data_IF_723004197446
#
_entry.id   IF_723004197446
#
_cell.length_a   1.000
_cell.length_b   1.000
_cell.length_c   1.000
_cell.angle_alpha   90.00
_cell.angle_beta   90.00
_cell.angle_gamma   90.00
#
_symmetry.space_group_name_H-M   'P 1'
#
loop_
_entity.id
_entity.type
_entity.pdbx_description
1 polymer ?
#
# COMPACT_ATOMS: atom_id res chain seq x y z
N UNK A 1 60.32 18.23 -40.45
CA UNK A 1 60.48 19.43 -40.50
C UNK A 1 60.70 20.38 -39.55
N UNK A 2 61.46 20.66 -38.38
CA UNK A 2 62.19 21.72 -38.84
C UNK A 2 61.64 23.26 -38.13
N UNK A 3 62.10 24.09 -37.13
CA UNK A 3 63.74 24.09 -36.78
C UNK A 3 62.99 25.04 -35.34
N UNK A 4 63.40 25.01 -34.18
CA UNK A 4 64.98 25.61 -33.84
C UNK A 4 65.89 25.74 -32.59
N UNK A 5 66.63 25.10 -32.71
CA UNK A 5 67.77 24.56 -31.77
C UNK A 5 67.59 26.53 -31.19
N UNK A 6 67.82 26.83 -29.78
CA UNK A 6 68.20 27.88 -29.44
C UNK A 6 69.01 26.56 -28.12
N UNK A 7 70.18 26.49 -28.13
CA UNK A 7 70.96 25.60 -27.15
C UNK A 7 72.01 26.59 -26.86
N UNK A 8 72.41 27.60 -25.38
CA UNK A 8 73.28 28.43 -25.42
C UNK A 8 74.81 27.56 -25.54
N UNK A 9 75.46 27.99 -26.88
CA UNK A 9 76.61 27.78 -26.71
C UNK A 9 77.81 28.35 -25.74
N UNK A 10 78.51 28.07 -24.58
CA UNK A 10 79.16 28.18 -23.85
C UNK A 10 79.93 28.11 -22.90
N UNK A 11 79.85 26.63 -22.20
CA UNK A 11 80.44 25.59 -21.50
C UNK A 11 80.72 24.40 -21.88
N UNK A 12 81.54 23.98 -23.17
CA UNK A 12 82.76 23.38 -23.34
C UNK A 12 84.13 23.81 -23.02
N UNK A 13 84.55 23.21 -22.83
CA UNK A 13 86.53 23.52 -22.79
C UNK A 13 87.21 22.55 -23.91
N UNK A 14 88.20 22.77 -24.84
CA UNK A 14 88.94 21.96 -25.05
C UNK A 14 90.37 21.30 -24.47
N UNK A 15 90.37 20.29 -24.06
CA UNK A 15 91.51 19.40 -23.35
C UNK A 15 92.20 18.76 -24.41
N UNK A 16 93.02 18.63 -24.43
CA UNK A 16 93.92 17.14 -24.68
C UNK A 16 94.80 16.47 -23.86
N UNK A 17 93.71 15.00 -23.89
CA UNK A 17 94.10 14.27 -23.12
C UNK A 17 95.72 13.19 -23.22
N UNK A 18 96.67 13.02 -22.11
CA UNK A 18 97.46 13.23 -21.50
C UNK A 18 97.69 11.76 -22.17
N UNK A 19 97.03 10.69 -22.21
CA UNK A 19 97.15 8.95 -22.67
C UNK A 19 97.52 8.91 -24.42
N UNK A 20 96.12 9.47 -24.96
CA UNK A 20 96.30 9.57 -26.37
C UNK A 20 96.95 10.76 -27.15
N UNK A 21 96.91 12.03 -26.60
CA UNK A 21 96.98 13.32 -27.39
C UNK A 21 95.87 13.65 -28.23
N UNK A 22 94.97 13.01 -28.15
CA UNK A 22 93.45 13.29 -29.01
C UNK A 22 93.58 14.93 -28.06
N UNK A 23 92.74 15.83 -29.09
CA UNK A 23 91.52 16.93 -28.32
C UNK A 23 90.31 16.59 -28.30
N UNK A 24 89.75 16.67 -27.19
CA UNK A 24 88.03 16.51 -26.77
C UNK A 24 87.78 17.76 -25.96
N UNK A 25 86.40 18.15 -25.93
CA UNK A 25 85.30 18.91 -25.89
C UNK A 25 85.10 18.03 -24.54
N UNK A 26 85.19 18.99 -23.33
CA UNK A 26 84.20 18.72 -22.07
C UNK A 26 83.89 19.95 -21.52
N UNK A 27 82.44 19.33 -21.52
CA UNK A 27 81.32 20.11 -20.35
C UNK A 27 82.23 20.22 -19.47
N UNK A 28 82.20 21.79 -18.86
CA UNK A 28 82.50 22.86 -17.81
C UNK A 28 81.95 22.51 -16.42
N UNK A 29 80.65 21.66 -16.61
CA UNK A 29 79.69 20.96 -15.68
C UNK A 29 80.16 19.79 -14.80
N UNK A 30 80.80 18.80 -15.96
CA UNK A 30 81.58 17.55 -16.08
C UNK A 30 82.63 17.34 -14.90
N UNK A 31 83.31 17.08 -13.94
CA UNK A 31 83.95 16.88 -13.06
C UNK A 31 85.45 15.89 -13.64
N UNK A 32 84.75 14.98 -14.20
CA UNK A 32 85.29 13.82 -14.68
C UNK A 32 85.63 14.17 -16.81
N UNK A 33 86.60 14.30 -17.25
CA UNK A 33 86.98 14.24 -18.65
C UNK A 33 87.38 13.18 -19.10
N UNK A 34 86.43 12.16 -19.54
CA UNK A 34 86.49 11.17 -20.13
C UNK A 34 86.79 11.20 -21.76
N UNK A 35 88.07 11.09 -22.00
CA UNK A 35 88.41 10.39 -23.19
C UNK A 35 88.07 9.36 -24.38
N UNK A 36 87.00 10.03 -25.32
CA UNK A 36 86.29 8.93 -26.39
C UNK A 36 87.36 8.19 -27.22
N UNK A 37 88.23 8.56 -27.44
CA UNK A 37 89.15 7.77 -27.97
C UNK A 37 89.95 6.65 -27.66
N UNK A 38 90.37 6.79 -26.34
CA UNK A 38 90.93 5.84 -25.54
C UNK A 38 90.86 5.38 -24.59
N UNK A 39 89.67 5.51 -23.68
CA UNK A 39 88.73 5.69 -22.48
C UNK A 39 89.28 5.81 -21.29
N UNK A 40 90.77 6.23 -21.62
CA UNK A 40 91.11 7.62 -19.63
C UNK A 40 90.56 8.48 -19.44
N UNK A 41 90.25 8.53 -18.52
CA UNK A 41 89.02 9.37 -17.29
C UNK A 41 90.10 10.21 -16.44
N UNK A 42 90.21 11.39 -16.42
CA UNK A 42 90.69 12.09 -15.52
C UNK A 42 90.18 13.13 -15.04
N UNK A 43 90.15 13.12 -13.95
CA UNK A 43 89.40 14.53 -12.65
C UNK A 43 89.68 15.83 -13.01
N UNK A 44 89.22 17.01 -12.90
CA UNK A 44 89.07 18.35 -13.46
C UNK A 44 89.23 18.81 -12.04
N UNK A 45 90.31 19.14 -11.45
CA UNK A 45 90.63 19.72 -10.33
C UNK A 45 90.35 21.11 -10.35
N UNK A 46 89.08 21.69 -10.06
CA UNK A 46 89.39 23.36 -9.54
C UNK A 46 89.74 23.74 -8.41
N UNK A 47 90.46 25.00 -8.26
CA UNK A 47 90.70 25.77 -7.01
C UNK A 47 89.12 25.98 -6.11
N UNK A 48 89.60 25.52 -5.24
CA UNK A 48 88.64 25.74 -3.72
C UNK A 48 87.77 27.08 -3.56
N UNK A 49 88.07 28.25 -4.03
CA UNK A 49 87.14 29.26 -4.50
C UNK A 49 86.41 29.44 -5.16
N UNK A 50 86.32 29.01 -6.20
CA UNK A 50 85.47 28.88 -7.52
C UNK A 50 84.28 27.52 -6.59
N UNK A 51 84.46 26.71 -6.42
CA UNK A 51 83.88 25.65 -5.79
C UNK A 51 83.20 26.05 -5.04
N UNK A 52 83.89 26.93 -4.15
CA UNK A 52 82.77 27.43 -3.07
C UNK A 52 81.66 28.72 -3.42
N UNK A 53 81.93 29.11 -3.96
CA UNK A 53 81.18 30.01 -4.79
C UNK A 53 80.36 29.69 -5.75
N UNK A 54 80.33 28.04 -6.25
CA UNK A 54 79.59 27.75 -6.53
C UNK A 54 78.86 26.47 -5.91
N UNK A 55 78.70 26.00 -4.86
CA UNK A 55 78.26 25.47 -3.99
C UNK A 55 77.24 26.61 -3.44
N UNK A 56 77.99 27.59 -3.04
CA UNK A 56 76.96 28.70 -2.37
C UNK A 56 75.71 29.15 -3.16
N UNK A 57 76.16 29.61 -4.43
CA UNK A 57 74.99 29.79 -5.74
C UNK A 57 74.04 28.62 -5.64
N UNK A 58 74.25 27.43 -6.13
CA UNK A 58 73.93 26.16 -6.47
C UNK A 58 72.67 26.06 -5.04
N UNK A 59 73.37 26.31 -4.12
CA UNK A 59 72.28 26.12 -2.59
C UNK A 59 71.35 27.81 -2.33
N UNK A 60 71.77 28.36 -3.06
CA UNK A 60 70.94 29.44 -3.16
C UNK A 60 69.70 29.17 -3.92
N UNK A 61 69.94 28.81 -5.33
CA UNK A 61 68.84 28.76 -6.09
C UNK A 61 68.03 26.90 -5.75
N UNK A 62 68.75 26.15 -5.13
CA UNK A 62 67.89 25.11 -4.43
C UNK A 62 67.14 25.63 -3.50
N UNK A 63 67.30 26.01 -2.08
CA UNK A 63 66.57 26.49 -1.58
C UNK A 63 65.18 27.61 -1.86
N UNK A 64 65.76 28.17 -2.87
CA UNK A 64 64.77 29.25 -3.52
C UNK A 64 63.84 28.36 -4.25
N UNK A 65 64.41 27.41 -5.20
CA UNK A 65 63.33 26.86 -5.83
C UNK A 65 62.18 25.77 -4.80
N UNK A 66 63.01 25.16 -3.92
CA UNK A 66 62.31 24.45 -2.49
C UNK A 66 61.20 24.93 -2.37
N UNK A 67 61.58 26.25 -1.84
CA UNK A 67 60.69 27.40 -1.19
C UNK A 67 59.23 27.52 -2.31
N UNK A 68 59.67 27.76 -3.44
CA UNK A 68 58.61 28.13 -4.32
C UNK A 68 57.61 26.84 -4.65
N UNK A 69 58.24 25.71 -4.24
CA UNK A 69 57.16 24.48 -4.59
C UNK A 69 56.53 24.31 -3.41
N UNK A 70 57.57 24.85 -2.27
CA UNK A 70 56.23 24.56 -0.90
C UNK A 70 55.29 25.50 -0.78
N UNK A 71 55.51 26.79 -1.46
CA UNK A 71 54.52 27.62 -1.89
C UNK A 71 53.33 27.07 -2.74
N UNK A 72 53.71 27.22 -3.23
CA UNK A 72 52.78 25.94 -4.23
C UNK A 72 51.67 25.15 -3.85
N UNK A 73 52.76 23.95 -3.16
CA UNK A 73 51.75 22.99 -2.75
C UNK A 73 50.72 23.35 -1.34
N UNK A 74 51.04 24.77 -0.31
CA UNK A 74 50.67 25.45 0.15
C UNK A 74 49.26 25.70 -0.36
N UNK A 75 49.42 26.61 -1.56
CA UNK A 75 48.29 26.81 -2.38
C UNK A 75 47.69 26.41 -3.10
N UNK A 76 47.68 25.36 -3.29
CA UNK A 76 47.31 24.02 -3.92
C UNK A 76 46.28 23.29 -2.59
N UNK A 77 46.79 23.17 -1.48
CA UNK A 77 46.26 22.62 -0.03
C UNK A 77 44.97 23.65 -0.40
N UNK A 78 45.68 25.21 -0.01
CA UNK A 78 44.32 26.02 0.29
C UNK A 78 43.38 25.61 -0.66
N UNK A 79 43.57 26.04 -2.25
CA UNK A 79 42.19 25.52 -2.94
C UNK A 79 41.29 24.46 -2.97
N UNK A 80 42.46 23.50 -2.74
CA UNK A 80 41.20 22.10 -2.02
C UNK A 80 40.77 22.89 -0.87
N UNK A 81 40.74 22.64 0.09
CA UNK A 81 39.89 23.51 0.94
C UNK A 81 39.01 24.56 1.14
N UNK A 82 39.28 25.84 0.03
CA UNK A 82 38.24 26.17 -0.29
C UNK A 82 37.12 25.92 -1.10
N UNK A 83 37.74 24.65 -1.90
CA UNK A 83 36.67 23.90 -2.58
C UNK A 83 36.16 23.40 -1.87
N UNK A 84 36.46 22.08 -0.79
CA UNK A 84 36.01 21.80 0.61
C UNK A 84 34.62 22.41 1.44
N UNK A 85 35.46 23.77 1.64
CA UNK A 85 33.92 25.08 2.20
C UNK A 85 33.12 25.37 1.52
N UNK A 86 33.46 25.46 -0.05
CA UNK A 86 32.37 25.84 -1.11
C UNK A 86 30.79 25.13 -0.78
N UNK A 87 31.84 23.52 -1.15
CA UNK A 87 30.65 22.19 -1.47
C UNK A 87 30.28 22.20 0.04
N UNK A 88 30.61 22.46 1.26
CA UNK A 88 30.03 22.47 2.65
C UNK A 88 28.96 23.32 2.80
N UNK A 89 29.42 24.44 2.10
CA UNK A 89 28.33 26.35 2.46
C UNK A 89 27.29 25.32 1.18
N UNK A 90 27.40 24.88 -0.08
CA UNK A 90 26.26 24.25 -0.81
C UNK A 90 25.55 23.47 -0.05
N UNK A 91 26.33 22.28 0.18
CA UNK A 91 25.38 20.96 0.93
C UNK A 91 24.63 21.81 1.99
N UNK A 92 25.02 22.66 2.76
CA UNK A 92 24.22 23.07 4.11
C UNK A 92 23.06 24.03 3.69
N UNK A 93 23.30 24.71 2.57
CA UNK A 93 21.65 25.30 2.14
C UNK A 93 20.80 24.34 1.32
N UNK A 94 21.46 22.79 0.67
CA UNK A 94 20.16 22.27 0.36
C UNK A 94 19.83 21.29 1.69
N UNK A 95 20.48 21.04 2.03
CA UNK A 95 20.16 20.27 3.69
C UNK A 95 18.91 21.29 4.47
N UNK A 96 19.34 22.67 4.12
CA UNK A 96 18.26 23.05 4.95
C UNK A 96 17.24 24.06 4.38
N UNK A 97 17.26 23.18 3.00
CA UNK A 97 15.96 23.89 1.61
C UNK A 97 14.75 23.05 2.19
N UNK A 98 13.65 24.58 1.63
CA UNK A 98 12.28 23.89 2.37
C UNK A 98 11.68 22.14 1.89
N UNK A 99 12.12 22.13 0.27
CA UNK A 99 11.68 20.93 -0.57
C UNK A 99 13.01 19.87 -0.23
N UNK A 100 14.03 20.00 0.84
CA UNK A 100 14.61 18.56 1.79
C UNK A 100 13.41 18.55 2.87
N UNK A 101 13.17 19.06 3.62
CA UNK A 101 12.02 19.02 4.66
C UNK A 101 11.01 18.37 3.70
N UNK A 102 10.27 18.57 2.96
CA UNK A 102 8.94 18.76 2.38
C UNK A 102 9.01 17.31 2.23
N UNK A 103 10.38 16.77 1.24
CA UNK A 103 10.37 15.39 0.68
C UNK A 103 10.25 14.49 2.13
N UNK A 104 11.50 15.32 3.11
CA UNK A 104 11.29 14.23 4.22
C UNK A 104 9.52 14.21 4.99
N UNK A 105 8.92 15.09 5.43
CA UNK A 105 7.15 14.89 5.72
C UNK A 105 6.99 14.18 5.01
N UNK A 106 6.69 14.11 3.58
CA UNK A 106 6.27 13.37 2.27
C UNK A 106 6.64 11.47 2.77
N UNK A 107 7.90 11.63 2.60
CA UNK A 107 8.03 10.11 3.42
C UNK A 107 7.33 9.48 4.54
N UNK A 108 7.70 10.21 5.81
CA UNK A 108 6.86 9.54 6.67
C UNK A 108 5.21 9.91 6.28
N UNK A 109 4.40 10.97 5.41
CA UNK A 109 2.91 10.38 5.61
C UNK A 109 2.94 9.10 4.01
N UNK A 110 3.50 8.92 3.21
CA UNK A 110 3.42 7.87 3.02
C UNK A 110 3.79 6.43 3.43
N UNK A 111 4.65 6.58 3.95
CA UNK A 111 4.60 5.27 5.16
C UNK A 111 3.36 5.05 6.12
N UNK A 112 3.01 6.12 6.81
CA UNK A 112 2.05 6.12 7.51
C UNK A 112 0.61 5.42 6.39
N UNK A 113 0.42 6.12 4.87
CA UNK A 113 -0.55 5.52 3.99
C UNK A 113 -0.16 4.29 3.80
N UNK A 114 1.02 3.61 3.88
CA UNK A 114 1.45 2.62 3.34
C UNK A 114 0.85 1.65 4.36
N UNK A 115 0.89 1.59 5.69
CA UNK A 115 0.44 0.87 6.15
C UNK A 115 -0.96 1.01 6.89
N UNK A 116 -1.58 2.13 6.47
CA UNK A 116 -2.98 1.92 6.59
C UNK A 116 -4.10 0.89 5.26
N UNK A 117 -3.25 1.32 4.08
CA UNK A 117 -3.34 0.06 2.94
C UNK A 117 -3.63 -1.37 2.91
N UNK A 118 -1.94 -1.50 3.60
CA UNK A 118 -1.97 -3.11 4.27
C UNK A 118 -2.84 -3.89 5.09
N UNK A 119 -3.20 -2.95 5.99
CA UNK A 119 -4.55 -3.05 7.15
C UNK A 119 -5.71 -3.37 6.37
N UNK A 120 -5.92 -3.12 5.14
CA UNK A 120 -7.04 -3.21 4.81
C UNK A 120 -7.21 -3.91 3.39
N UNK A 121 -5.85 -4.87 3.27
CA UNK A 121 -5.59 -5.49 2.39
C UNK A 121 -5.87 -5.85 1.17
N UNK A 122 -5.41 -4.14 1.16
CA UNK A 122 -5.63 -3.59 -0.55
C UNK A 122 -3.80 -3.83 -1.53
N UNK A 123 -3.43 -4.97 -1.34
CA UNK A 123 -2.04 -5.70 -1.85
C UNK A 123 -1.42 -4.93 -3.10
N UNK A 124 -1.97 -4.45 -4.12
CA UNK A 124 -1.52 -3.79 -5.19
C UNK A 124 -1.23 -2.65 -4.61
N UNK A 125 -2.43 -1.78 -4.35
CA UNK A 125 -1.84 -0.44 -3.81
C UNK A 125 -1.06 -0.22 -2.86
N UNK A 126 -0.70 -1.08 -2.02
CA UNK A 126 0.47 -1.60 -1.03
C UNK A 126 1.53 -1.10 -1.51
N UNK A 127 1.68 -2.53 -2.88
CA UNK A 127 3.15 -2.64 -3.30
C UNK A 127 3.31 -0.92 -4.38
N UNK A 128 2.39 -0.35 -4.45
CA UNK A 128 2.60 0.84 -5.48
C UNK A 128 3.25 1.89 -4.09
N UNK A 129 2.50 2.06 -3.10
CA UNK A 129 2.92 3.06 -2.12
C UNK A 129 4.42 2.57 -1.37
N UNK A 130 4.14 1.24 -1.02
CA UNK A 130 6.00 0.88 -0.27
C UNK A 130 7.02 1.00 -1.61
N UNK A 131 7.01 0.89 -2.68
CA UNK A 131 7.74 1.76 -4.00
C UNK A 131 8.26 3.24 -4.04
N UNK A 132 7.18 4.08 -3.83
CA UNK A 132 6.99 5.35 -3.80
C UNK A 132 7.10 5.86 -2.48
N UNK A 133 7.35 5.11 -1.53
CA UNK A 133 8.00 5.77 0.52
C UNK A 133 9.57 4.88 0.33
N UNK A 134 9.91 4.02 -0.67
CA UNK A 134 11.22 3.83 -0.69
C UNK A 134 11.76 4.83 -1.41
N UNK A 135 11.68 5.10 -2.51
CA UNK A 135 12.15 6.46 -3.52
C UNK A 135 12.27 7.46 -2.90
N UNK A 136 11.57 7.82 -2.11
CA UNK A 136 11.28 9.12 -1.69
C UNK A 136 12.27 9.05 -0.53
N UNK A 137 12.52 8.05 0.17
CA UNK A 137 13.16 7.85 1.66
C UNK A 137 14.77 7.95 0.77
N UNK A 138 14.67 7.38 -0.62
CA UNK A 138 16.42 7.36 -0.71
C UNK A 138 16.69 8.57 -1.23
N UNK A 139 15.92 9.38 -2.06
CA UNK A 139 15.61 10.99 -2.47
C UNK A 139 16.09 12.14 -1.43
N UNK A 140 15.35 11.44 -0.05
CA UNK A 140 16.15 12.24 1.16
C UNK A 140 17.30 12.06 1.83
N UNK A 141 17.52 10.35 1.61
CA UNK A 141 19.08 10.28 2.15
C UNK A 141 20.43 10.69 1.17
N UNK A 142 19.64 10.49 -0.42
CA UNK A 142 20.75 11.51 -1.06
C UNK A 142 20.82 12.70 -0.76
N UNK A 143 19.94 13.87 -0.56
CA UNK A 143 19.68 14.66 -0.73
C UNK A 143 20.60 15.10 1.22
N UNK A 144 20.48 14.39 2.05
CA UNK A 144 21.36 14.54 3.38
C UNK A 144 23.09 13.90 3.41
N UNK A 145 23.48 13.35 1.99
CA UNK A 145 24.53 12.49 1.30
C UNK A 145 25.01 11.92 2.94
N UNK A 146 24.08 11.04 3.19
CA UNK A 146 24.09 9.59 3.71
C UNK A 146 24.71 8.84 3.03
N UNK A 147 24.41 8.36 1.74
CA UNK A 147 25.04 7.73 0.39
C UNK A 147 25.96 8.53 -0.15
N UNK A 148 27.19 7.98 0.28
CA UNK A 148 28.71 8.45 -0.31
C UNK A 148 28.45 7.80 -2.28
N UNK A 149 28.78 9.20 -2.87
CA UNK A 149 28.86 8.59 -4.67
C UNK A 149 27.31 9.24 -5.56
N UNK A 150 26.50 9.15 -4.45
CA UNK A 150 25.60 9.70 -5.22
C UNK A 150 25.71 11.16 -5.75
N UNK A 151 25.21 11.84 -7.38
CA UNK A 151 25.20 12.58 -8.56
C UNK A 151 24.16 13.49 -7.68
N UNK A 152 24.30 14.80 -7.63
CA UNK A 152 23.04 15.55 -7.48
C UNK A 152 21.82 15.38 -8.11
N UNK A 153 22.00 15.23 -9.39
CA UNK A 153 21.01 14.63 -10.54
C UNK A 153 19.68 13.69 -10.32
N UNK A 154 20.86 12.43 -9.28
CA UNK A 154 19.93 11.52 -9.59
C UNK A 154 18.82 11.68 -8.40
N UNK A 155 19.11 12.04 -6.65
CA UNK A 155 17.98 12.94 -5.86
C UNK A 155 16.59 13.14 -6.57
N UNK A 156 17.12 14.37 -7.93
CA UNK A 156 16.14 14.18 -8.44
C UNK A 156 14.82 13.39 -9.28
N UNK A 157 15.81 12.15 -9.80
CA UNK A 157 15.11 11.55 -10.70
C UNK A 157 14.11 10.61 -9.85
N UNK A 158 15.02 10.18 -8.46
CA UNK A 158 14.07 9.07 -7.57
C UNK A 158 12.78 9.63 -7.12
N UNK A 159 12.95 11.34 -7.30
CA UNK A 159 12.08 12.29 -6.42
C UNK A 159 10.46 12.14 -7.05
N UNK A 160 10.97 12.71 -8.94
CA UNK A 160 10.34 12.24 -9.96
C UNK A 160 9.48 10.18 -10.42
N UNK A 161 10.50 9.80 -10.04
CA UNK A 161 9.89 8.46 -10.56
C UNK A 161 8.72 8.26 -9.52
N UNK A 162 8.99 8.63 -8.11
CA UNK A 162 7.75 8.60 -6.90
C UNK A 162 6.54 9.25 -7.22
N UNK A 163 6.39 10.57 -7.64
CA UNK A 163 5.16 11.36 -7.93
C UNK A 163 4.70 10.42 -9.21
N UNK A 164 4.94 9.71 -10.32
CA UNK A 164 4.49 9.33 -10.88
C UNK A 164 3.63 8.06 -10.32
N UNK A 165 4.38 7.14 -9.06
CA UNK A 165 3.82 5.91 -8.82
C UNK A 165 2.48 6.12 -7.81
N UNK A 166 2.53 7.88 -7.57
CA UNK A 166 0.97 8.35 -7.12
C UNK A 166 -0.15 7.70 -8.15
N UNK A 167 0.06 8.09 -9.39
CA UNK A 167 -1.28 7.79 -10.42
C UNK A 167 -1.66 6.26 -10.08
N UNK A 168 -1.09 5.20 -10.37
CA UNK A 168 -1.47 3.89 -10.22
C UNK A 168 -1.92 3.84 -8.82
N UNK A 169 -1.05 4.08 -7.47
CA UNK A 169 -2.04 4.17 -6.47
C UNK A 169 -3.50 4.56 -6.58
N UNK A 170 -3.84 5.59 -7.12
CA UNK A 170 -5.01 6.18 -7.03
C UNK A 170 -5.96 5.48 -7.54
N UNK A 171 -5.77 5.00 -8.67
CA UNK A 171 -6.05 4.12 -9.53
C UNK A 171 -6.63 3.06 -8.94
N UNK A 172 -5.93 1.95 -7.75
CA UNK A 172 -5.67 0.85 -7.57
C UNK A 172 -6.87 0.98 -5.92
N UNK A 173 -6.90 2.24 -5.76
CA UNK A 173 -7.51 2.78 -4.08
C UNK A 173 -8.77 1.55 -4.08
N UNK A 174 -9.19 1.36 -3.09
CA UNK A 174 -10.24 0.51 -2.80
C UNK A 174 -10.46 -0.93 -3.31
N UNK A 175 -9.99 -1.32 -4.51
CA UNK A 175 -9.60 -2.59 -5.12
C UNK A 175 -9.40 -3.13 -3.80
N UNK A 176 -10.15 -4.14 -3.58
CA UNK A 176 -10.10 -5.11 -2.00
C UNK A 176 -9.62 -6.32 -2.64
N UNK A 177 -7.78 -6.79 -2.37
CA UNK A 177 -7.62 -8.06 -2.52
C UNK A 177 -8.42 -8.81 -1.46
N UNK A 178 -9.63 -9.82 -2.09
CA UNK A 178 -9.86 -10.55 -0.94
C UNK A 178 -8.79 -11.63 -0.73
N UNK A 179 -8.15 -12.10 0.60
CA UNK A 179 -7.38 -13.00 0.56
C UNK A 179 -8.20 -14.42 0.22
N UNK A 180 -7.67 -15.04 -0.45
CA UNK A 180 -8.60 -16.49 -0.74
C UNK A 180 -7.83 -17.63 0.33
N UNK A 181 -8.17 -17.57 1.59
CA UNK A 181 -7.77 -18.43 2.25
C UNK A 181 -8.15 -19.60 2.50
N UNK A 182 -8.05 -20.72 2.43
CA UNK A 182 -8.68 -21.91 2.63
C UNK A 182 -9.32 -21.93 3.71
N UNK A 183 -10.38 -22.21 3.67
CA UNK A 183 -11.50 -22.97 5.02
C UNK A 183 -11.62 -24.26 5.08
N UNK A 184 -12.01 -24.29 6.68
CA UNK A 184 -12.30 -25.84 6.78
C UNK A 184 -13.75 -26.14 7.25
N UNK A 185 -14.82 -26.76 6.37
CA UNK A 185 -15.85 -26.58 6.37
C UNK A 185 -16.50 -27.43 8.09
N UNK A 186 -17.05 -25.88 8.71
CA UNK A 186 -17.72 -26.10 9.71
C UNK A 186 -18.85 -27.87 9.83
N UNK A 187 -19.05 -28.33 10.48
CA UNK A 187 -20.30 -29.03 10.43
C UNK A 187 -20.88 -29.68 11.75
N UNK A 188 -21.37 -28.41 11.99
CA UNK A 188 -21.73 -28.13 13.12
C UNK A 188 -22.95 -27.39 12.88
N UNK A 189 -24.17 -27.42 14.24
CA UNK A 189 -25.36 -26.12 13.95
C UNK A 189 -26.11 -26.21 12.29
N UNK A 190 -26.36 -24.51 12.19
CA UNK A 190 -26.82 -24.43 10.76
C UNK A 190 -26.24 -25.46 9.86
N UNK A 191 -24.84 -25.18 9.54
CA UNK A 191 -23.85 -25.40 8.13
C UNK A 191 -23.66 -27.34 8.22
N UNK A 192 -24.29 -27.76 8.94
CA UNK A 192 -24.40 -29.07 9.00
C UNK A 192 -25.70 -29.64 8.05
N UNK A 193 -26.55 -28.92 8.12
CA UNK A 193 -27.58 -28.97 7.19
C UNK A 193 -27.56 -29.00 5.30
N UNK A 194 -26.54 -28.08 5.45
CA UNK A 194 -25.65 -28.18 4.13
C UNK A 194 -24.69 -28.80 3.66
N UNK A 195 -24.67 -29.10 2.39
CA UNK A 195 -23.31 -29.74 1.67
C UNK A 195 -22.40 -29.01 1.74
N UNK A 196 -20.73 -29.22 1.81
CA UNK A 196 -19.88 -28.73 1.72
C UNK A 196 -19.44 -27.79 0.22
N UNK A 197 -19.34 -26.54 -0.32
CA UNK A 197 -19.12 -26.17 -1.31
C UNK A 197 -17.72 -26.66 -1.89
N UNK A 198 -18.03 -26.92 -3.72
CA UNK A 198 -16.91 -27.91 -4.48
C UNK A 198 -15.17 -26.79 -4.18
N UNK A 199 -15.43 -25.61 -4.03
CA UNK A 199 -14.19 -24.82 -3.64
C UNK A 199 -14.21 -24.65 -2.08
N UNK A 200 -12.56 -25.39 -2.44
CA UNK A 200 -12.02 -25.13 -0.64
C UNK A 200 -11.55 -23.30 -0.04
N UNK A 201 -11.77 -22.24 -0.98
CA UNK A 201 -11.29 -20.82 -0.59
C UNK A 201 -12.44 -20.17 -0.39
N UNK A 202 -12.49 -19.39 0.69
CA UNK A 202 -13.50 -18.37 1.69
C UNK A 202 -13.49 -18.26 2.93
N UNK A 203 -14.41 -17.61 3.25
CA UNK A 203 -14.35 -16.39 4.63
C UNK A 203 -15.64 -17.07 5.81
N UNK A 204 -15.36 -17.54 6.96
CA UNK A 204 -16.87 -17.93 7.76
C UNK A 204 -16.72 -15.83 8.14
N UNK A 205 -18.42 -15.81 7.81
CA UNK A 205 -18.39 -14.60 8.42
C UNK A 205 -19.35 -14.54 9.48
N UNK A 206 -20.38 -15.72 9.86
CA UNK A 206 -20.85 -15.84 10.87
C UNK A 206 -21.10 -17.29 11.10
N UNK A 207 -20.56 -17.61 12.31
CA UNK A 207 -21.37 -18.88 12.88
C UNK A 207 -21.99 -18.77 14.44
N UNK A 208 -23.33 -19.08 14.18
CA UNK A 208 -24.30 -19.07 15.53
C UNK A 208 -25.18 -20.18 15.70
N UNK A 209 -25.61 -20.51 16.39
CA UNK A 209 -27.12 -21.27 16.44
C UNK A 209 -28.45 -20.59 15.62
N UNK A 210 -28.00 -19.71 15.49
CA UNK A 210 -29.34 -19.17 14.58
C UNK A 210 -28.76 -18.81 13.39
N UNK A 211 -27.69 -18.51 12.65
CA UNK A 211 -27.30 -18.03 11.80
C UNK A 211 -25.56 -18.43 11.56
N UNK A 212 -25.61 -19.32 10.41
CA UNK A 212 -24.63 -19.35 9.61
C UNK A 212 -24.18 -18.48 8.39
N UNK A 213 -23.51 -17.75 8.10
CA UNK A 213 -23.54 -16.96 6.83
C UNK A 213 -21.62 -16.98 6.35
N UNK A 214 -21.35 -17.42 5.35
CA UNK A 214 -19.95 -17.58 4.47
C UNK A 214 -19.96 -16.74 3.13
N UNK A 215 -18.47 -16.50 3.10
CA UNK A 215 -18.48 -16.11 1.46
C UNK A 215 -17.41 -17.02 0.80
N UNK A 216 -17.97 -17.63 -0.23
CA UNK A 216 -16.79 -18.57 -1.26
C UNK A 216 -16.28 -18.13 -1.95
N UNK A 217 -15.16 -18.41 -2.15
CA UNK A 217 -14.28 -17.82 -3.69
C UNK A 217 -13.99 -18.91 -4.57
N UNK A 218 -13.58 -18.28 -5.70
CA UNK A 218 -13.27 -19.14 -6.52
C UNK A 218 -14.64 -19.66 -7.53
N UNK A 219 -15.71 -19.32 -7.54
CA UNK A 219 -16.53 -20.15 -7.67
C UNK A 219 -16.80 -20.11 -9.16
N UNK A 220 -16.90 -21.05 -9.65
CA UNK A 220 -17.52 -21.26 -11.46
C UNK A 220 -18.78 -21.14 -11.48
N UNK A 221 -19.52 -20.94 -13.05
CA UNK A 221 -20.81 -20.86 -12.95
C UNK A 221 -21.81 -21.98 -12.11
N UNK A 222 -20.65 -23.47 -13.21
CA UNK A 222 -21.44 -24.36 -13.01
C UNK A 222 -21.20 -24.83 -11.76
N UNK A 223 -20.34 -24.62 -10.75
CA UNK A 223 -20.19 -25.37 -9.20
C UNK A 223 -21.55 -24.47 -8.66
N UNK A 224 -22.19 -23.06 -8.69
CA UNK A 224 -22.94 -22.60 -8.17
C UNK A 224 -24.39 -23.37 -8.45
N UNK A 225 -24.66 -24.39 -9.70
CA UNK A 225 -26.02 -24.80 -9.28
C UNK A 225 -25.78 -26.20 -9.34
N UNK A 226 -24.41 -26.76 -9.24
CA UNK A 226 -24.60 -27.94 -9.21
C UNK A 226 -24.70 -27.89 -7.24
N UNK A 227 -24.22 -26.74 -6.84
CA UNK A 227 -24.07 -26.99 -5.19
C UNK A 227 -25.87 -26.32 -4.54
N UNK A 228 -26.59 -25.54 -5.55
CA UNK A 228 -27.92 -25.06 -5.30
C UNK A 228 -29.20 -26.66 -5.34
N UNK A 229 -28.83 -27.73 -6.87
CA UNK A 229 -29.05 -29.04 -6.38
C UNK A 229 -28.83 -29.76 -5.07
N UNK A 230 -27.67 -29.40 -4.74
CA UNK A 230 -27.59 -30.14 -3.64
C UNK A 230 -27.76 -30.34 -2.84
N UNK A 231 -28.20 -28.23 -2.19
CA UNK A 231 -28.99 -27.92 -1.43
C UNK A 231 -30.42 -28.36 -1.34
N UNK A 232 -30.64 -28.50 -2.24
CA UNK A 232 -32.89 -29.05 -2.55
C UNK A 232 -32.39 -30.42 -2.33
N UNK A 233 -31.97 -31.03 -2.55
CA UNK A 233 -31.18 -33.09 -2.40
C UNK A 233 -31.42 -33.00 -0.63
N UNK A 234 -30.62 -32.02 -0.06
CA UNK A 234 -30.76 -31.51 1.27
C UNK A 234 -32.27 -31.46 1.88
N UNK A 235 -33.25 -30.98 1.39
CA UNK A 235 -34.27 -30.57 1.99
C UNK A 235 -35.23 -29.10 1.35
N UNK A 236 -33.99 -28.64 1.17
CA UNK A 236 -34.59 -26.99 1.24
C UNK A 236 -34.50 -26.19 -0.66
N UNK A 237 -36.20 -26.96 -0.46
CA UNK A 237 -37.02 -26.68 -1.91
C UNK A 237 -38.21 -26.47 -1.43
N UNK A 238 -38.63 -25.76 -0.31
CA UNK A 238 -40.15 -25.48 -0.29
C UNK A 238 -39.66 -24.12 -0.45
N UNK A 239 -41.22 -23.46 -1.07
CA UNK A 239 -41.39 -21.90 -1.04
C UNK A 239 -39.80 -21.44 -2.30
N UNK A 240 -39.03 -22.22 -3.04
CA UNK A 240 -38.26 -21.78 -3.78
C UNK A 240 -38.35 -20.86 -4.60
N UNK A 241 -37.04 -19.87 -4.93
CA UNK A 241 -37.46 -18.44 -5.61
C UNK A 241 -35.95 -18.55 -6.42
N UNK A 242 -35.60 -18.23 -7.37
CA UNK A 242 -34.79 -17.73 -8.34
C UNK A 242 -34.82 -16.81 -8.54
N UNK A 243 -33.79 -15.42 -8.48
CA UNK A 243 -33.63 -14.68 -9.51
C UNK A 243 -32.39 -13.95 -9.70
N UNK A 244 -32.74 -13.27 -11.03
CA UNK A 244 -31.07 -12.62 -11.81
C UNK A 244 -31.21 -11.69 -12.64
N UNK A 245 -30.70 -11.32 -11.37
CA UNK A 245 -30.03 -9.59 -11.44
C UNK A 245 -29.20 -8.78 -12.17
N UNK A 246 -28.35 -8.48 -11.02
CA UNK A 246 -26.92 -8.05 -10.49
C UNK A 246 -26.54 -9.40 -9.86
N UNK A 247 -26.98 -9.79 -9.57
CA UNK A 247 -26.42 -11.38 -9.04
C UNK A 247 -26.90 -13.11 -9.15
N UNK A 248 -27.33 -13.96 -9.28
CA UNK A 248 -27.94 -15.29 -9.14
C UNK A 248 -27.87 -15.83 -8.19
N UNK A 249 -29.35 -15.67 -7.41
CA UNK A 249 -29.79 -15.64 -6.04
C UNK A 249 -31.09 -17.27 -6.02
N UNK A 250 -30.68 -18.35 -5.18
CA UNK A 250 -31.64 -19.12 -4.67
C UNK A 250 -31.97 -18.88 -3.01
N UNK A 251 -33.77 -18.69 -3.20
CA UNK A 251 -33.52 -18.87 -1.83
C UNK A 251 -34.95 -19.98 -1.47
N UNK A 252 -35.05 -20.96 -0.57
CA UNK A 252 -35.67 -21.73 -0.10
C UNK A 252 -35.70 -21.93 1.05
N UNK A 253 -36.67 -22.60 1.82
CA UNK A 253 -37.19 -23.29 2.83
C UNK A 253 -36.91 -24.89 3.19
N UNK A 254 -36.33 -25.44 4.35
CA UNK A 254 -36.72 -26.79 4.61
C UNK A 254 -37.68 -27.25 5.58
N UNK A 255 -38.10 -28.49 5.63
CA UNK A 255 -39.07 -28.97 6.72
C UNK A 255 -38.98 -28.65 7.78
N UNK A 256 -37.53 -28.42 8.37
CA UNK A 256 -37.57 -27.72 10.08
C UNK A 256 -38.05 -25.71 10.01
N UNK A 257 -38.53 -25.63 8.76
CA UNK A 257 -38.33 -23.89 8.51
C UNK A 257 -37.34 -23.12 8.84
N UNK A 258 -35.90 -23.80 8.82
CA UNK A 258 -34.32 -23.27 8.15
C UNK A 258 -35.03 -21.95 6.88
N UNK A 259 -34.52 -21.32 6.68
CA UNK A 259 -34.29 -20.27 5.65
C UNK A 259 -32.64 -20.39 4.80
N UNK A 260 -32.97 -20.58 3.61
CA UNK A 260 -31.29 -20.68 3.13
C UNK A 260 -31.57 -19.37 1.61
N UNK A 261 -30.42 -18.63 1.73
CA UNK A 261 -30.36 -18.03 0.66
C UNK A 261 -28.64 -18.31 -0.10
N UNK A 262 -28.93 -18.46 -1.61
CA UNK A 262 -27.16 -18.21 -1.84
C UNK A 262 -27.63 -17.37 -2.92
N UNK A 263 -26.06 -16.73 -2.73
CA UNK A 263 -26.12 -15.89 -3.82
C UNK A 263 -24.82 -15.72 -4.81
N UNK A 264 -24.48 -16.19 -6.29
CA UNK A 264 -23.55 -16.08 -6.76
C UNK A 264 -23.36 -14.42 -7.74
N UNK A 265 -22.07 -14.32 -7.37
CA UNK A 265 -21.86 -12.62 -7.95
C UNK A 265 -20.39 -13.67 -9.36
N UNK A 266 -21.45 -13.49 -10.54
CA UNK A 266 -20.09 -14.56 -11.49
C UNK A 266 -19.16 -13.77 -11.88
N UNK A 267 -19.12 -12.24 -11.70
CA UNK A 267 -18.12 -11.04 -12.00
C UNK A 267 -17.06 -10.78 -11.15
N UNK A 268 -16.84 -11.65 -9.97
CA UNK A 268 -16.59 -11.61 -8.67
C UNK A 268 -15.66 -13.19 -8.60
N UNK A 269 -16.64 -13.83 -9.10
CA UNK A 269 -16.42 -15.50 -8.82
C UNK A 269 -16.45 -16.04 -7.57
N UNK A 270 -17.51 -15.13 -6.75
CA UNK A 270 -18.00 -15.78 -5.20
C UNK A 270 -19.12 -16.02 -5.12
N UNK A 271 -19.62 -16.68 -3.91
CA UNK A 271 -20.62 -17.53 -3.67
C UNK A 271 -21.11 -17.41 -2.16
N UNK A 272 -21.90 -16.33 -1.74
CA UNK A 272 -22.39 -15.89 -0.61
C UNK A 272 -23.41 -17.30 0.00
N UNK A 273 -23.05 -18.12 1.29
CA UNK A 273 -23.97 -18.51 1.70
C UNK A 273 -24.87 -18.37 2.86
N UNK A 274 -26.01 -18.14 2.79
CA UNK A 274 -26.60 -17.50 4.47
C UNK A 274 -27.26 -18.54 4.74
N UNK A 275 -27.78 -19.62 5.62
CA UNK A 275 -28.96 -19.83 6.15
C UNK A 275 -29.11 -19.71 7.44
N UNK A 276 -30.41 -19.27 8.44
CA UNK A 276 -30.65 -19.04 9.33
C UNK A 276 -32.02 -19.70 9.38
N UNK A 277 -31.45 -20.14 11.23
CA UNK A 277 -32.40 -21.40 11.86
C UNK A 277 -33.49 -20.85 12.02
N UNK A 278 -35.10 -21.63 12.35
CA UNK A 278 -36.37 -22.13 12.48
C UNK A 278 -35.96 -21.16 13.97
N UNK A 279 -36.84 -20.16 13.48
CA UNK A 279 -37.31 -19.28 15.23
C UNK A 279 -38.45 -20.07 15.80
N UNK A 280 -38.49 -20.44 16.99
CA UNK A 280 -39.34 -21.46 17.64
C UNK A 280 -40.08 -20.79 18.04
N UNK A 281 -41.42 -20.49 17.92
CA UNK A 281 -42.77 -19.25 18.43
C UNK A 281 -43.40 -20.12 19.36
N UNK A 282 -44.05 -19.43 20.90
CA UNK A 282 -44.61 -19.54 21.68
C UNK A 282 -46.14 -18.94 21.36
N UNK A 283 -46.81 -19.24 22.21
CA UNK A 283 -47.85 -18.53 22.79
C UNK A 283 -47.70 -17.61 23.44
N UNK A 284 -47.97 -15.91 22.54
CA UNK A 284 -47.97 -14.83 23.33
C UNK A 284 -49.36 -14.47 23.86
N UNK A 285 -48.96 -13.22 24.93
CA UNK A 285 -50.02 -13.03 25.75
C UNK A 285 -49.97 -11.50 24.82
N UNK A 286 -51.23 -11.03 24.47
CA UNK A 286 -51.55 -9.65 23.52
C UNK A 286 -51.67 -9.15 25.13
N UNK A 287 -50.36 -7.75 24.54
CA UNK A 287 -50.59 -6.97 26.42
C UNK A 287 -51.90 -5.60 26.01
N UNK A 288 -52.21 -5.14 24.62
CA UNK A 288 -53.14 -4.50 24.73
C UNK A 288 -52.67 -3.09 25.44
N UNK A 289 -51.62 -2.37 25.49
CA UNK A 289 -51.03 -1.68 26.70
C UNK A 289 -50.13 -0.49 25.74
N UNK A 290 -50.16 0.49 25.70
CA UNK A 290 -49.46 1.31 25.26
C UNK A 290 -49.09 1.52 23.14
N UNK A 291 -48.35 1.10 22.84
CA UNK A 291 -48.45 1.29 21.30
C UNK A 291 -49.24 -0.03 21.06
N UNK A 292 -49.49 -1.71 21.51
CA UNK A 292 -50.23 -2.52 21.15
C UNK A 292 -51.66 -2.57 21.27
N UNK A 293 -51.74 -1.32 22.27
CA UNK A 293 -53.12 -1.03 22.51
C UNK A 293 -53.99 -0.41 20.99
N UNK A 294 -53.25 0.89 20.53
CA UNK A 294 -53.48 0.94 19.12
C UNK A 294 -53.77 -0.06 17.40
N UNK A 295 -53.45 -0.88 17.96
CA UNK A 295 -53.55 -1.89 17.34
C UNK A 295 -54.49 -3.20 17.13
N UNK A 296 -54.73 -3.55 16.33
CA UNK A 296 -56.19 -4.80 16.19
C UNK A 296 -55.25 -5.99 16.94
N UNK A 297 -56.15 -6.96 17.22
CA UNK A 297 -54.68 -8.48 17.88
C UNK A 297 -54.43 -9.96 16.65
N UNK A 298 -53.55 -9.76 16.31
CA UNK A 298 -53.72 -11.00 15.27
C UNK A 298 -54.23 -12.08 15.75
N UNK A 299 -54.23 -12.92 14.55
CA UNK A 299 -55.66 -14.19 14.79
C UNK A 299 -54.74 -15.39 15.77
N UNK A 300 -53.15 -15.91 15.04
CA UNK A 300 -52.22 -16.22 15.48
C UNK A 300 -52.19 -15.72 16.98
N UNK A 301 -51.92 -16.99 17.63
CA UNK A 301 -51.32 -16.57 19.19
C UNK A 301 -49.81 -17.23 19.26
N UNK A 302 -49.48 -17.32 18.36
CA UNK A 302 -47.95 -17.95 18.31
C UNK A 302 -47.22 -16.65 17.47
N UNK A 303 -45.94 -16.61 18.47
CA UNK A 303 -45.08 -15.33 18.09
C UNK A 303 -44.29 -15.04 19.15
N UNK A 304 -43.68 -13.85 19.13
CA UNK A 304 -42.54 -13.49 19.99
C UNK A 304 -42.67 -11.75 20.15
N UNK A 305 -43.39 -11.23 21.38
CA UNK A 305 -42.92 -9.65 21.76
C UNK A 305 -41.54 -9.92 21.61
N UNK A 306 -40.66 -9.06 20.29
CA UNK A 306 -39.80 -8.59 20.75
C UNK A 306 -39.05 -7.45 21.22
N UNK A 307 -40.01 -6.53 21.22
CA UNK A 307 -39.92 -4.91 21.61
C UNK A 307 -41.27 -4.43 22.53
N UNK A 308 -41.43 -4.42 23.84
CA UNK A 308 -42.51 -3.29 23.88
C UNK A 308 -42.08 -2.18 25.28
N UNK A 309 -42.01 -0.92 24.67
CA UNK A 309 -41.63 0.05 24.83
C UNK A 309 -42.58 1.62 24.69
N UNK A 310 -42.38 2.75 25.22
CA UNK A 310 -43.32 3.59 25.65
C UNK A 310 -43.39 3.95 23.86
N UNK A 311 -42.40 4.12 23.01
CA UNK A 311 -42.03 4.58 21.95
C UNK A 311 -42.04 3.68 20.79
N UNK A 312 -42.27 2.55 20.97
CA UNK A 312 -41.98 1.45 19.86
C UNK A 312 -42.27 0.43 20.78
N UNK A 313 -43.47 -0.81 19.94
CA UNK A 313 -43.65 -2.70 19.86
C UNK A 313 -43.62 -2.36 18.69
N UNK A 314 -42.71 -3.86 18.94
CA UNK A 314 -42.33 -4.70 18.03
C UNK A 314 -42.63 -6.11 18.53
N UNK A 315 -43.33 -7.33 17.48
CA UNK A 315 -43.77 -8.49 17.29
C UNK A 315 -43.51 -9.04 15.87
N UNK A 316 -43.28 -10.46 16.36
CA UNK A 316 -43.22 -11.48 14.87
C UNK A 316 -44.01 -12.06 15.53
N UNK A 317 -45.24 -12.86 14.52
CA UNK A 317 -46.48 -13.44 14.51
C UNK A 317 -46.05 -14.60 13.48
N UNK A 318 -46.76 -15.63 14.22
CA UNK A 318 -46.52 -16.99 13.16
C UNK A 318 -47.47 -17.42 12.90
N UNK A 319 -47.60 -18.34 11.94
CA UNK A 319 -48.68 -19.49 11.40
C UNK A 319 -50.04 -18.20 10.38
N UNK A 320 -49.17 -17.24 9.99
CA UNK A 320 -50.25 -16.35 9.34
C UNK A 320 -50.19 -16.39 7.81
N UNK A 321 -51.05 -16.77 7.43
CA UNK A 321 -51.55 -17.11 6.07
C UNK A 321 -51.38 -15.90 5.50
N UNK A 322 -51.30 -15.91 4.41
CA UNK A 322 -51.17 -14.06 3.49
C UNK A 322 -52.35 -13.61 3.37
N UNK A 323 -54.05 -14.64 3.51
CA UNK A 323 -54.99 -14.25 3.41
C UNK A 323 -55.22 -13.43 5.23
N UNK A 324 -54.94 -14.04 5.74
CA UNK A 324 -54.52 -13.59 7.44
C UNK A 324 -53.74 -12.40 7.49
N UNK A 325 -52.33 -12.30 6.87
CA UNK A 325 -52.15 -11.07 6.54
C UNK A 325 -53.14 -9.42 6.42
N UNK A 326 -53.60 -10.05 4.76
CA UNK A 326 -53.90 -9.23 4.62
C UNK A 326 -55.89 -8.24 4.92
N UNK A 327 -56.17 -9.67 5.37
CA UNK A 327 -57.13 -9.13 7.03
C UNK A 327 -56.44 -8.44 8.21
N UNK A 328 -55.27 -8.44 8.46
CA UNK A 328 -54.31 -7.92 9.78
C UNK A 328 -54.43 -6.41 9.28
N UNK A 329 -54.12 -6.62 7.69
CA UNK A 329 -53.91 -4.86 7.68
C UNK A 329 -54.65 -4.05 7.56
N UNK A 330 -55.87 -4.78 6.81
CA UNK A 330 -57.40 -3.60 6.27
C UNK A 330 -57.91 -3.32 8.28
N UNK A 331 -57.69 -4.55 9.11
CA UNK A 331 -58.05 -4.06 10.17
C UNK A 331 -56.92 -2.98 10.88
N UNK A 332 -56.18 -2.96 10.21
CA UNK A 332 -55.09 -1.81 11.10
C UNK A 332 -55.10 -0.49 10.54
N UNK A 333 -56.04 -0.35 9.35
CA UNK A 333 -56.59 0.22 8.50
C UNK A 333 -57.69 0.96 8.86
N UNK A 334 -58.57 0.04 9.60
CA UNK A 334 -59.88 0.63 10.12
C UNK A 334 -59.41 1.43 11.39
N UNK A 335 -58.21 0.90 12.34
CA UNK A 335 -58.07 1.35 13.74
C UNK A 335 -57.37 2.59 13.64
N UNK A 336 -57.02 2.69 12.24
CA UNK A 336 -56.90 4.69 12.14
C UNK A 336 -55.36 4.72 11.08
N UNK A 337 -54.60 3.66 10.85
CA UNK A 337 -53.33 3.74 10.17
C UNK A 337 -53.81 3.91 8.89
N UNK A 338 -54.48 5.30 8.22
CA UNK A 338 -54.94 5.24 6.58
C UNK A 338 -54.38 6.71 6.09
N UNK A 339 -53.10 7.58 6.91
CA UNK A 339 -52.40 8.07 6.30
C UNK A 339 -50.99 7.71 5.67
N UNK A 340 -50.58 8.54 4.80
CA UNK A 340 -49.29 7.74 3.72
C UNK A 340 -48.98 6.61 3.50
N UNK A 341 -50.20 5.90 2.97
CA UNK A 341 -50.06 4.34 3.17
C UNK A 341 -49.68 3.86 2.00
N UNK A 342 -48.62 3.08 2.17
CA UNK A 342 -48.23 2.34 1.23
C UNK A 342 -48.55 0.57 1.05
N UNK A 343 -48.50 -0.13 0.47
CA UNK A 343 -48.95 -1.45 0.07
C UNK A 343 -48.87 -2.00 -0.81
N UNK A 344 -48.18 -3.45 -0.48
CA UNK A 344 -47.66 -4.37 -1.58
C UNK A 344 -48.02 -6.13 -1.15
N UNK A 345 -47.55 -6.59 -1.44
CA UNK A 345 -48.17 -7.94 -1.53
C UNK A 345 -47.77 -8.61 -0.64
N UNK A 346 -46.68 -8.29 -0.33
CA UNK A 346 -46.12 -8.72 1.23
C UNK A 346 -45.41 -7.45 2.17
N UNK A 347 -45.75 -6.26 1.87
CA UNK A 347 -45.33 -4.88 2.85
C UNK A 347 -46.66 -3.85 2.66
N UNK A 348 -46.79 -3.43 4.31
CA UNK A 348 -47.66 -2.27 4.51
C UNK A 348 -46.49 -1.25 5.49
N UNK A 349 -47.18 -0.16 5.12
CA UNK A 349 -46.23 0.71 6.20
C UNK A 349 -47.80 1.82 6.12
N UNK A 350 -47.89 2.77 7.16
CA UNK A 350 -48.92 3.64 7.17
C UNK A 350 -48.74 4.70 8.17
N UNK A 351 -49.27 5.95 8.38
CA UNK A 351 -49.59 6.60 9.66
C UNK A 351 -50.82 6.23 10.32
N UNK A 352 -51.06 6.73 11.47
CA UNK A 352 -52.00 7.42 12.26
C UNK A 352 -52.33 9.04 12.38
N UNK A 353 -53.53 9.45 11.92
CA UNK A 353 -53.81 11.17 12.67
C UNK A 353 -52.85 11.47 13.49
N UNK A 354 -52.41 10.64 14.13
CA UNK A 354 -51.33 11.25 15.58
C UNK A 354 -50.03 11.04 15.22
N UNK A 355 -49.60 10.83 14.30
CA UNK A 355 -48.16 10.80 13.78
C UNK A 355 -47.50 9.53 13.87
N UNK A 356 -48.28 8.44 14.71
CA UNK A 356 -47.88 7.42 15.03
C UNK A 356 -47.45 6.28 13.65
N UNK A 357 -45.99 5.47 13.13
CA UNK A 357 -46.23 5.17 12.01
C UNK A 357 -46.31 3.33 12.43
N UNK A 358 -47.22 2.38 11.34
CA UNK A 358 -46.83 1.28 11.58
C UNK A 358 -46.28 0.96 10.24
N UNK A 359 -45.24 -0.65 10.39
CA UNK A 359 -44.77 -0.86 9.15
C UNK A 359 -45.15 -2.59 9.50
N UNK A 360 -45.63 -3.30 8.91
CA UNK A 360 -45.91 -5.24 8.64
C UNK A 360 -44.97 -5.81 7.14
N UNK A 361 -44.37 -6.42 7.89
CA UNK A 361 -43.69 -7.32 6.86
C UNK A 361 -44.30 -8.82 6.84
N UNK A 362 -44.95 -9.29 5.67
CA UNK A 362 -44.87 -10.95 5.58
C UNK A 362 -43.90 -11.42 4.94
N UNK A 363 -43.09 -12.35 4.97
CA UNK A 363 -41.77 -13.32 4.98
C UNK A 363 -42.95 -14.34 3.82
N UNK A 364 -42.37 -15.22 3.78
CA UNK A 364 -43.02 -16.17 2.81
C UNK A 364 -42.95 -17.53 3.96
N UNK A 365 -42.49 -17.48 5.04
CA UNK A 365 -42.53 -19.16 6.00
C UNK A 365 -43.95 -18.39 6.97
N UNK A 366 -44.66 -17.70 6.31
CA UNK A 366 -46.53 -17.75 7.25
C UNK A 366 -45.93 -16.67 8.50
N UNK A 367 -45.34 -15.56 8.73
CA UNK A 367 -44.51 -14.91 9.37
C UNK A 367 -44.80 -13.38 9.40
N UNK A 368 -45.24 -12.99 10.35
CA UNK A 368 -45.82 -11.22 9.90
C UNK A 368 -44.90 -10.32 10.81
N UNK A 369 -43.92 -9.57 10.72
CA UNK A 369 -43.68 -8.75 11.68
C UNK A 369 -44.47 -7.31 11.42
N UNK A 370 -44.64 -6.95 12.83
CA UNK A 370 -45.03 -5.40 13.01
C UNK A 370 -44.30 -5.15 14.05
N UNK A 371 -44.35 -3.60 13.41
CA UNK A 371 -43.40 -2.43 13.97
C UNK A 371 -44.24 -1.32 13.79
N UNK A 372 -44.17 -0.51 15.46
CA UNK A 372 -45.01 0.20 15.77
C UNK A 372 -44.32 1.72 16.77
N UNK A 373 -44.14 2.55 15.98
CA UNK A 373 -43.43 3.69 16.56
C UNK A 373 -43.73 4.59 16.65
N UNK A 374 -43.50 5.62 17.51
CA UNK A 374 -43.41 7.45 17.35
C UNK A 374 -42.42 7.96 16.94
N UNK A 375 -42.35 8.87 15.81
CA UNK A 375 -40.95 9.23 15.11
C UNK A 375 -40.66 10.23 15.81
#
# INVERSE_FOLDING_TARGET
MSDAIDKDYADSIMLKCVNCGAHMEVDKENDIANCPFCGTSKLLVESDETVIERIRNKTFKDIASEKIQADQEIELANLQLLNQEKTEKKLGKIRKSPLTVIVAMLTIVSLFAAIDVYQEKYLISAIFMGCQTLLLFVAWLMRMRLIKGAEIHLHSLSTMLAIILVIPFFMFIGVVHRSYDMYVWPNNNLSAMLPKPQSDYGEIESDTVDKFCMMISKVKENEYDDYVEECIEKGFSLKASRTEYEHIEYNAYNESGAELTIRFFPHLKEMEISIVGYEEFYEFIWSGLGLSALLPEPVSKLGIINTEKEDSFRITVAETSITEFNKYVNACIEAGFSEDMLKTEDHFSSENINGVRIIIEYNVSDVIEILVYVP
#
